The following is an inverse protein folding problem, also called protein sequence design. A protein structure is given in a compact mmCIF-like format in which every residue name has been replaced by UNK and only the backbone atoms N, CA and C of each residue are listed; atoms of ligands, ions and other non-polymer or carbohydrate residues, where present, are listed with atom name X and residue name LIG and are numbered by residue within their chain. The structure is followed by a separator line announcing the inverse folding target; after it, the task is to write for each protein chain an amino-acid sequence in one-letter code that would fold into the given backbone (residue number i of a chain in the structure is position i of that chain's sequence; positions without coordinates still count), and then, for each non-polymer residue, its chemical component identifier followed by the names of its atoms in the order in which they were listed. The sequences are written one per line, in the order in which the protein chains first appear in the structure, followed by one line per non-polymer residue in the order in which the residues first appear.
data_IF_571771176379
#
_entry.id   IF_571771176379
#
_cell.length_a   1.000
_cell.length_b   1.000
_cell.length_c   1.000
_cell.angle_alpha   90.00
_cell.angle_beta   90.00
_cell.angle_gamma   90.00
#
_symmetry.space_group_name_H-M   'P 1'
#
loop_
_entity.id
_entity.type
_entity.pdbx_description
1 polymer ?
#
# COMPACT_ATOMS: atom_id res chain seq x y z
N UNK A 1 -17.14 -1.97 2.80
CA UNK A 1 -17.92 -0.77 2.05
C UNK A 1 -18.84 0.15 2.71
N UNK A 2 -19.32 0.12 3.72
CA UNK A 2 -19.94 1.04 4.69
C UNK A 2 -19.06 2.51 4.56
N UNK A 3 -18.41 2.62 4.74
CA UNK A 3 -17.78 4.26 4.79
C UNK A 3 -17.36 5.22 3.43
N UNK A 4 -17.76 3.94 2.65
CA UNK A 4 -17.66 4.40 0.79
C UNK A 4 -18.71 5.64 0.71
N UNK A 5 -20.01 5.01 1.20
CA UNK A 5 -20.99 6.51 1.04
C UNK A 5 -20.82 7.62 1.96
N UNK A 6 -20.55 8.75 1.13
CA UNK A 6 -19.85 9.95 1.58
C UNK A 6 -21.03 10.77 2.00
N UNK A 7 -22.34 10.34 2.05
CA UNK A 7 -23.59 11.19 3.03
C UNK A 7 -24.15 10.29 3.70
N UNK A 8 -23.46 9.17 4.24
CA UNK A 8 -23.86 8.31 5.37
C UNK A 8 -22.74 8.41 6.62
N UNK A 9 -21.61 9.26 6.22
CA UNK A 9 -21.07 9.17 7.39
C UNK A 9 -19.88 11.02 6.97
N UNK A 10 -19.95 11.08 8.23
CA UNK A 10 -18.94 12.63 8.68
C UNK A 10 -18.17 11.83 7.99
N UNK A 11 -17.32 13.32 7.72
CA UNK A 11 -15.95 12.91 7.95
C UNK A 11 -15.01 12.87 8.63
N UNK A 12 -15.21 13.05 9.79
CA UNK A 12 -14.53 13.12 11.49
C UNK A 12 -14.70 11.84 11.72
N UNK A 13 -15.20 10.54 11.62
CA UNK A 13 -15.62 9.68 11.60
C UNK A 13 -14.75 8.74 10.99
N UNK A 14 -14.13 9.60 9.65
CA UNK A 14 -13.02 8.11 8.94
C UNK A 14 -11.83 8.27 9.41
N UNK A 15 -11.14 9.04 10.45
CA UNK A 15 -10.16 8.81 11.13
C UNK A 15 -10.44 8.01 12.13
N UNK A 16 -11.19 7.36 12.74
CA UNK A 16 -11.43 5.85 13.86
C UNK A 16 -11.72 4.97 12.71
N UNK A 17 -12.15 5.07 11.63
CA UNK A 17 -12.57 3.99 10.73
C UNK A 17 -11.37 2.80 10.64
N UNK A 18 -11.64 1.82 10.51
CA UNK A 18 -10.85 0.71 10.30
C UNK A 18 -10.64 0.84 8.80
N UNK A 19 -8.93 0.43 8.22
CA UNK A 19 -8.43 0.06 7.20
C UNK A 19 -8.13 -0.92 6.56
N UNK A 20 -8.42 -1.47 5.40
CA UNK A 20 -8.41 -2.57 5.03
C UNK A 20 -7.49 -2.81 3.50
N UNK A 21 -6.68 -3.69 4.17
CA UNK A 21 -5.47 -3.70 2.32
C UNK A 21 -6.65 -4.58 1.39
N UNK A 22 -6.71 -4.43 0.30
CA UNK A 22 -7.43 -5.38 -0.75
C UNK A 22 -6.15 -5.52 -2.19
N UNK A 23 -6.60 -6.37 -2.33
CA UNK A 23 -5.72 -6.83 -3.76
C UNK A 23 -5.99 -5.98 -4.89
N UNK A 24 -4.73 -4.73 -5.31
CA UNK A 24 -4.77 -3.91 -6.28
C UNK A 24 -5.76 -4.38 -7.70
N UNK A 25 -5.10 -5.22 -8.21
CA UNK A 25 -5.47 -6.43 -9.34
C UNK A 25 -6.27 -7.57 -9.18
N UNK A 26 -7.59 -7.59 -8.60
CA UNK A 26 -8.12 -8.83 -8.63
C UNK A 26 -8.48 -10.05 -9.55
N UNK A 27 -8.34 -9.32 -10.90
CA UNK A 27 -7.90 -9.73 -12.37
C UNK A 27 -6.79 -10.62 -12.37
N UNK A 28 -5.84 -9.95 -11.88
CA UNK A 28 -4.77 -10.84 -12.30
C UNK A 28 -4.25 -12.52 -11.76
N UNK A 29 -5.04 -12.75 -10.69
CA UNK A 29 -4.78 -13.99 -9.87
C UNK A 29 -3.58 -14.28 -9.33
N UNK A 30 -2.36 -12.92 -9.08
CA UNK A 30 -1.34 -13.36 -8.82
C UNK A 30 -1.33 -13.74 -7.62
N UNK A 31 -2.66 -13.51 -6.18
CA UNK A 31 -2.20 -14.11 -5.14
C UNK A 31 -2.33 -15.64 -5.51
N UNK A 32 -3.20 -16.04 -5.82
CA UNK A 32 -3.19 -17.25 -5.78
C UNK A 32 -2.57 -18.38 -6.89
N UNK A 33 -1.79 -17.76 -7.61
CA UNK A 33 -0.12 -18.23 -8.45
C UNK A 33 0.83 -18.08 -7.26
N UNK A 34 1.21 -17.10 -6.51
CA UNK A 34 2.22 -17.17 -5.34
C UNK A 34 1.55 -18.09 -4.57
N UNK A 35 0.92 -18.60 -3.91
CA UNK A 35 0.18 -19.25 -2.70
C UNK A 35 0.73 -20.85 -3.46
N UNK A 36 0.15 -20.78 -4.17
CA UNK A 36 0.50 -22.16 -5.44
C UNK A 36 1.92 -22.50 -5.46
N UNK A 37 2.68 -21.90 -5.79
CA UNK A 37 4.39 -21.90 -6.39
C UNK A 37 4.90 -21.97 -4.71
N UNK A 38 4.70 -21.27 -3.87
CA UNK A 38 5.33 -21.42 -2.51
C UNK A 38 4.61 -22.76 -1.75
N UNK A 39 3.76 -23.61 -2.05
CA UNK A 39 3.19 -24.73 -1.43
C UNK A 39 4.42 -25.66 -1.74
N UNK A 40 4.82 -26.16 -0.28
CA UNK A 40 5.93 -26.94 -0.23
C UNK A 40 6.83 -26.61 -0.33
N UNK A 41 7.23 -25.07 -0.59
CA UNK A 41 8.85 -24.63 -0.50
C UNK A 41 9.26 -24.60 1.11
N UNK A 42 10.42 -24.51 1.08
CA UNK A 42 11.42 -24.52 2.26
C UNK A 42 11.69 -23.18 2.44
N UNK A 43 12.37 -22.48 1.35
CA UNK A 43 13.19 -21.30 1.25
C UNK A 43 11.94 -20.32 0.54
N UNK A 44 11.79 -18.78 0.61
CA UNK A 44 11.25 -17.74 0.01
C UNK A 44 12.52 -16.83 0.35
N UNK A 45 13.70 -16.51 -1.07
CA UNK A 45 13.82 -15.41 -1.26
C UNK A 45 13.55 -13.99 -2.01
N UNK A 46 13.59 -13.17 -1.25
CA UNK A 46 13.50 -11.75 -2.13
C UNK A 46 14.12 -11.01 -2.76
N UNK A 47 13.31 -10.58 -3.84
CA UNK A 47 14.49 -9.36 -4.96
C UNK A 47 13.52 -9.09 -5.24
N UNK A 48 13.25 -8.34 -4.97
CA UNK A 48 12.41 -6.94 -4.73
C UNK A 48 12.64 -5.56 -5.11
N UNK A 49 12.77 -4.19 -5.33
CA UNK A 49 13.98 -2.98 -5.35
C UNK A 49 14.05 -2.66 -3.62
N UNK A 50 15.31 -2.38 -3.87
CA UNK A 50 15.93 -2.14 -2.61
C UNK A 50 15.74 -0.67 -1.98
N UNK A 51 14.27 -0.39 -1.55
CA UNK A 51 13.68 0.90 -1.44
C UNK A 51 12.86 0.29 -0.30
N UNK A 52 11.99 1.08 0.37
CA UNK A 52 10.97 1.35 1.66
C UNK A 52 9.20 0.47 0.96
N UNK A 53 9.22 0.94 -0.33
CA UNK A 53 8.12 0.32 -1.14
C UNK A 53 8.17 -1.52 -1.46
N UNK A 54 9.57 -1.49 -1.86
CA UNK A 54 9.89 -2.92 -1.92
C UNK A 54 10.08 -3.52 -0.64
N UNK A 55 10.53 -3.70 0.08
CA UNK A 55 10.23 -4.06 1.68
C UNK A 55 8.51 -4.06 2.32
N UNK A 56 8.13 -3.18 1.74
CA UNK A 56 6.25 -3.57 2.14
C UNK A 56 5.92 -4.12 1.60
N UNK A 57 6.03 -4.49 -0.04
CA UNK A 57 5.87 -5.69 -0.95
C UNK A 57 6.63 -6.85 -0.53
N UNK A 58 7.72 -6.40 0.21
CA UNK A 58 8.26 -8.03 0.44
C UNK A 58 7.53 -8.87 1.58
N UNK A 59 6.58 -8.08 2.25
CA UNK A 59 6.10 -8.45 3.85
C UNK A 59 4.55 -8.86 3.23
N UNK A 60 4.29 -8.20 2.26
CA UNK A 60 2.81 -8.58 1.46
C UNK A 60 3.21 -9.87 0.54
N UNK A 61 4.35 -10.40 0.61
CA UNK A 61 4.37 -11.68 -0.19
C UNK A 61 4.59 -12.56 0.50
N UNK A 62 5.33 -12.00 1.97
CA UNK A 62 5.28 -12.98 2.95
C UNK A 62 4.48 -13.53 3.57
N UNK A 63 3.24 -12.44 3.47
CA UNK A 63 2.03 -12.98 4.78
C UNK A 63 1.02 -13.56 3.77
N UNK A 64 0.99 -13.08 2.59
CA UNK A 64 0.16 -14.37 1.56
C UNK A 64 1.14 -15.74 1.63
N UNK A 65 2.38 -16.12 1.63
CA UNK A 65 2.44 -16.96 1.35
C UNK A 65 3.36 -17.97 2.31
N UNK A 66 3.61 -17.21 3.40
CA UNK A 66 4.19 -18.09 4.44
C UNK A 66 2.85 -19.33 4.97
N UNK A 67 2.04 -19.35 5.24
CA UNK A 67 1.27 -20.66 5.70
C UNK A 67 1.30 -21.80 4.75
N UNK A 68 1.39 -21.83 3.67
CA UNK A 68 1.35 -22.36 2.07
C UNK A 68 2.79 -23.12 2.28
N UNK A 69 3.99 -22.66 2.90
CA UNK A 69 5.40 -23.04 2.65
C UNK A 69 5.72 -24.48 3.72
N UNK A 70 6.66 -24.73 3.46
CA UNK A 70 7.00 -26.17 4.15
C UNK A 70 7.58 -26.15 5.31
N UNK A 71 7.59 -26.47 6.23
CA UNK A 71 8.29 -26.36 8.10
C UNK A 71 9.72 -27.31 8.15
N UNK A 72 10.73 -26.50 8.18
CA UNK A 72 11.30 -25.43 8.44
C UNK A 72 10.87 -24.13 7.71
N UNK A 73 10.92 -23.00 7.56
CA UNK A 73 10.60 -21.96 5.81
C UNK A 73 11.59 -20.93 6.93
N UNK A 74 12.36 -20.99 5.67
CA UNK A 74 13.52 -19.61 5.20
C UNK A 74 13.22 -18.58 4.42
N UNK A 75 12.93 -17.54 4.88
CA UNK A 75 12.89 -16.62 4.81
C UNK A 75 14.17 -15.51 4.53
N UNK A 76 14.83 -15.21 3.13
CA UNK A 76 15.75 -14.30 2.63
C UNK A 76 15.18 -13.43 2.07
N UNK A 77 16.01 -11.78 2.04
CA UNK A 77 16.12 -10.97 1.51
C UNK A 77 17.65 -10.68 0.53
N UNK A 78 17.24 -10.49 -0.12
CA UNK A 78 18.70 -10.23 -1.06
C UNK A 78 18.68 -8.51 -1.42
N UNK A 79 19.67 -7.72 -1.12
CA UNK A 79 20.09 -6.41 -1.14
C UNK A 79 21.10 -5.95 -2.37
N UNK A 80 20.61 -5.47 -3.64
CA UNK A 80 21.10 -4.89 -4.60
C UNK A 80 21.13 -3.73 -4.52
N UNK A 81 21.25 -2.87 -5.40
CA UNK A 81 21.68 -1.65 -5.75
C UNK A 81 21.46 -1.42 -7.50
N UNK A 82 21.62 -2.37 -8.02
CA UNK A 82 21.89 -2.15 -10.02
C UNK A 82 21.49 -3.97 -10.12
N UNK A 83 21.46 -3.71 -11.58
CA UNK A 83 20.76 -4.71 -12.01
C UNK A 83 22.20 -5.99 -12.47
N UNK A 84 23.45 -5.24 -12.37
CA UNK A 84 24.74 -5.70 -12.93
C UNK A 84 24.91 -7.05 -12.20
N UNK A 85 25.64 -7.85 -13.09
CA UNK A 85 25.72 -9.64 -12.84
C UNK A 85 26.78 -9.49 -11.77
N UNK A 86 27.47 -8.86 -11.78
CA UNK A 86 28.58 -8.58 -10.34
C UNK A 86 27.86 -8.28 -9.11
N UNK A 87 27.01 -7.17 -9.30
CA UNK A 87 26.05 -6.73 -8.06
C UNK A 87 25.25 -7.65 -7.48
N UNK A 88 24.39 -8.56 -8.61
CA UNK A 88 23.56 -9.54 -8.04
C UNK A 88 24.00 -10.53 -7.66
N UNK A 89 25.35 -11.23 -8.23
CA UNK A 89 26.25 -12.35 -7.93
C UNK A 89 26.68 -12.14 -5.76
N UNK A 90 26.90 -10.46 -5.54
CA UNK A 90 27.24 -10.11 -4.45
C UNK A 90 26.03 -10.02 -3.90
N UNK A 91 24.96 -10.15 -4.00
CA UNK A 91 23.64 -9.46 -3.25
C UNK A 91 23.62 -11.18 -2.69
N UNK A 92 23.48 -12.26 -3.98
CA UNK A 92 22.88 -13.47 -3.38
C UNK A 92 24.09 -13.73 -2.20
N UNK A 93 25.33 -13.92 -2.60
CA UNK A 93 26.37 -14.39 -1.34
C UNK A 93 26.33 -13.59 -0.03
N UNK A 94 25.23 -12.43 -0.01
CA UNK A 94 25.13 -11.86 1.14
C UNK A 94 23.80 -11.89 1.52
N UNK A 95 22.82 -12.55 1.79
CA UNK A 95 21.11 -12.78 1.93
C UNK A 95 21.48 -12.57 3.60
N UNK A 96 20.13 -11.43 3.54
CA UNK A 96 19.87 -11.05 4.67
C UNK A 96 18.29 -11.19 5.51
N UNK A 97 17.73 -10.83 6.10
CA UNK A 97 16.38 -10.80 6.34
C UNK A 97 15.71 -9.63 5.90
N UNK A 98 14.33 -9.81 5.40
CA UNK A 98 13.84 -8.43 5.52
C UNK A 98 13.35 -7.39 6.18
N UNK A 99 13.23 -6.14 6.51
CA UNK A 99 13.76 -5.00 7.35
C UNK A 99 11.75 -5.21 7.70
N UNK A 100 11.13 -5.62 8.44
CA UNK A 100 9.81 -5.01 9.04
C UNK A 100 9.87 -3.51 9.01
N UNK A 101 10.47 -2.59 9.84
CA UNK A 101 10.38 -1.36 10.03
C UNK A 101 9.87 -0.73 8.72
N UNK A 102 10.91 -1.02 7.24
CA UNK A 102 10.76 -0.56 6.62
C UNK A 102 9.57 -0.75 5.93
N UNK A 103 8.91 -1.69 6.39
CA UNK A 103 7.73 -1.91 6.02
C UNK A 103 6.52 -1.11 6.51
N UNK A 104 6.39 -1.33 7.85
CA UNK A 104 5.94 -0.32 8.85
C UNK A 104 5.52 1.03 8.48
N UNK A 105 6.67 1.47 7.88
CA UNK A 105 6.72 2.71 8.16
C UNK A 105 5.69 3.08 6.56
N UNK A 106 5.75 2.40 5.77
CA UNK A 106 5.23 2.18 4.60
C UNK A 106 3.65 2.82 4.92
N UNK A 107 3.27 1.57 5.65
CA UNK A 107 1.97 0.94 5.99
C UNK A 107 1.06 2.43 6.54
N UNK A 108 2.20 2.58 7.92
CA UNK A 108 1.79 3.88 8.34
C UNK A 108 1.66 5.16 7.40
N UNK A 109 2.18 5.44 6.30
CA UNK A 109 2.30 6.54 5.80
C UNK A 109 1.08 6.25 4.86
N UNK A 110 0.83 4.99 4.13
CA UNK A 110 -0.79 4.48 3.43
C UNK A 110 -1.76 4.88 4.33
N UNK A 111 -1.64 4.40 5.19
CA UNK A 111 -3.32 4.91 6.40
C UNK A 111 -3.45 6.00 6.89
N UNK A 112 -2.25 7.25 7.21
CA UNK A 112 -2.14 8.75 7.04
C UNK A 112 -2.88 9.12 5.52
N UNK A 113 -2.05 8.93 5.05
CA UNK A 113 -2.36 9.43 3.52
C UNK A 113 -3.94 9.22 3.33
N UNK A 114 -4.61 8.02 3.09
CA UNK A 114 -5.79 7.79 2.94
C UNK A 114 -6.88 8.36 4.05
N UNK A 115 -6.12 8.28 5.47
CA UNK A 115 -7.69 8.84 6.29
C UNK A 115 -7.24 10.70 6.17
N UNK A 116 -6.46 11.14 6.44
CA UNK A 116 -6.13 12.59 6.10
C UNK A 116 -7.58 13.03 4.71
N UNK A 117 -6.37 12.17 3.80
CA UNK A 117 -6.89 12.32 2.11
C UNK A 117 -8.38 12.50 1.92
N UNK A 118 -9.26 11.29 2.31
CA UNK A 118 -10.45 10.90 2.52
C UNK A 118 -11.28 12.02 3.41
N UNK A 119 -11.36 11.98 4.54
CA UNK A 119 -11.64 13.43 5.36
C UNK A 119 -11.72 14.55 4.78
N UNK A 120 -10.46 15.15 4.61
CA UNK A 120 -10.72 16.65 4.00
C UNK A 120 -11.15 16.79 2.74
N UNK A 121 -10.97 15.79 1.47
CA UNK A 121 -11.86 16.13 0.65
C UNK A 121 -12.91 15.62 0.61
N UNK A 122 -13.62 14.97 1.22
CA UNK A 122 -15.01 15.16 1.46
C UNK A 122 -15.52 16.57 2.54
N UNK A 123 -14.96 16.86 3.27
CA UNK A 123 -14.87 17.94 4.47
C UNK A 123 -15.00 19.21 3.17
N UNK A 124 -14.26 19.07 2.58
CA UNK A 124 -13.90 20.55 1.37
C UNK A 124 -15.05 20.32 0.41
N UNK A 125 -15.13 19.12 -0.54
CA UNK A 125 -16.20 18.61 -1.43
C UNK A 125 -17.55 19.17 -0.98
N UNK A 126 -18.25 18.59 0.23
CA UNK A 126 -19.41 18.79 0.56
C UNK A 126 -19.76 20.36 1.17
N UNK A 127 -18.61 21.12 2.26
CA UNK A 127 -18.63 22.54 2.36
C UNK A 127 -19.29 23.19 0.63
N UNK A 128 -17.74 23.26 -0.21
CA UNK A 128 -18.08 23.93 -1.44
C UNK A 128 -19.49 23.89 -2.14
N UNK A 129 -19.50 22.50 -2.17
CA UNK A 129 -20.75 21.90 -3.07
C UNK A 129 -22.32 22.71 -2.44
N UNK A 130 -22.18 22.77 -0.90
CA UNK A 130 -23.48 23.61 -0.39
C UNK A 130 -23.43 25.03 0.00
N UNK A 131 -22.07 25.30 -0.15
CA UNK A 131 -22.23 27.26 -0.05
C UNK A 131 -22.06 27.77 -1.41
N UNK A 132 -21.58 27.33 -1.85
CA UNK A 132 -21.18 27.48 -3.59
C UNK A 132 -22.03 26.89 -4.57
N UNK A 133 -22.59 26.52 -4.46
CA UNK A 133 -23.52 25.79 -5.30
C UNK A 133 -23.49 26.38 -6.96
N UNK A 134 -23.45 27.39 -7.04
CA UNK A 134 -23.20 27.86 -8.34
C UNK A 134 -22.10 27.88 -9.35
N UNK A 135 -21.22 28.25 -8.50
CA UNK A 135 -19.40 28.37 -8.76
C UNK A 135 -19.31 26.55 -9.43
N UNK A 136 -19.35 25.73 -7.49
CA UNK A 136 -19.46 24.72 -7.99
C UNK A 136 -19.68 23.58 -9.57
N UNK A 137 -21.12 24.30 -9.81
CA UNK A 137 -21.84 23.59 -10.91
C UNK A 137 -21.00 24.10 -12.17
N UNK A 138 -20.70 25.46 -12.34
CA UNK A 138 -20.74 26.57 -13.05
C UNK A 138 -19.58 26.11 -13.97
N UNK A 139 -18.15 25.36 -13.28
CA UNK A 139 -16.91 24.73 -12.89
C UNK A 139 -17.24 23.53 -13.11
N UNK A 140 -18.18 22.75 -13.23
CA UNK A 140 -18.59 21.44 -13.29
C UNK A 140 -17.04 20.75 -12.88
N UNK A 141 -17.36 20.81 -11.24
CA UNK A 141 -16.57 20.16 -10.21
C UNK A 141 -16.73 18.82 -9.88
N UNK A 142 -16.55 17.79 -9.66
CA UNK A 142 -17.01 17.06 -9.37
C UNK A 142 -16.79 16.33 -7.74
N UNK A 143 -14.89 16.48 -7.23
CA UNK A 143 -14.87 16.57 -6.37
C UNK A 143 -13.08 17.67 -6.08
N UNK A 144 -13.52 18.51 -5.22
CA UNK A 144 -12.04 19.31 -4.58
C UNK A 144 -11.38 18.08 -3.92
N UNK A 145 -9.91 17.92 -4.08
CA UNK A 145 -9.10 16.55 -3.28
C UNK A 145 -8.12 17.67 -2.61
N UNK A 146 -7.66 16.83 -1.41
CA UNK A 146 -7.02 17.51 -0.73
C UNK A 146 -6.00 16.09 0.08
N UNK A 147 -4.89 16.39 -0.54
CA UNK A 147 -3.77 15.72 -0.15
C UNK A 147 -2.57 16.37 1.21
N UNK A 148 -2.32 15.12 2.05
CA UNK A 148 -1.31 15.96 2.97
C UNK A 148 0.43 16.31 2.13
N UNK A 149 0.48 15.58 1.41
CA UNK A 149 1.52 16.01 0.31
C UNK A 149 1.61 16.60 -0.32
N UNK A 150 1.11 17.82 -1.00
CA UNK A 150 0.98 18.48 -2.05
C UNK A 150 0.61 20.19 -1.39
N UNK A 151 0.07 20.25 -0.03
CA UNK A 151 -0.32 21.36 0.68
C UNK A 151 1.06 22.53 0.30
N UNK A 152 2.64 22.02 0.24
CA UNK A 152 3.41 23.13 0.65
C UNK A 152 3.75 23.57 -0.59
N UNK A 153 3.20 22.94 -1.63
CA UNK A 153 3.38 22.71 -3.44
C UNK A 153 2.71 23.15 -4.10
N UNK A 154 1.51 24.12 -3.57
CA UNK A 154 0.40 24.24 -4.73
C UNK A 154 0.17 26.20 -4.29
#
# INVERSE_FOLDING_TARGET
DEYNNWHAHEPLELFDAPTEKKEAEPKSRMLGHLQGEAAGAHALLLWLDCDREGENICYEVIGLVRERMATPKLLLRAHFSSLDHGDLRHAYGRLGAPDQRLADAVDARQVIDLKLGVAFTRFITLFVQKEFRSLFDALGLKVVSYGPCPVPAL
#
